data_IF_153427639146
#
_entry.id   IF_153427639146
#
_cell.length_a   1.000
_cell.length_b   1.000
_cell.length_c   1.000
_cell.angle_alpha   90.00
_cell.angle_beta   90.00
_cell.angle_gamma   90.00
#
_symmetry.space_group_name_H-M   'P 1'
#
loop_
_entity.id
_entity.type
_entity.pdbx_description
1 polymer ?
#
# COMPACT_ATOMS: atom_id res chain seq x y z
N UNK A 1 -18.66 -1.01 -15.65
CA UNK A 1 -17.55 -1.83 -16.15
C UNK A 1 -16.71 -2.13 -14.89
N UNK A 2 -17.53 -3.27 -14.43
CA UNK A 2 -17.19 -4.18 -13.25
C UNK A 2 -15.08 -4.03 -13.48
N UNK A 3 -14.56 -3.28 -12.73
CA UNK A 3 -13.31 -3.26 -12.48
C UNK A 3 -12.82 -4.81 -11.89
N UNK A 4 -12.36 -5.46 -12.94
CA UNK A 4 -11.47 -7.11 -12.36
C UNK A 4 -10.82 -6.31 -11.75
N UNK A 5 -11.48 -7.33 -10.59
CA UNK A 5 -10.06 -7.02 -9.03
C UNK A 5 -9.45 -8.24 -8.82
N UNK A 6 -8.59 -7.74 -9.61
CA UNK A 6 -7.17 -8.93 -9.55
C UNK A 6 -7.23 -9.06 -8.03
N UNK A 7 -7.39 -10.23 -7.05
CA UNK A 7 -7.16 -10.00 -5.60
C UNK A 7 -5.57 -10.48 -5.90
N UNK A 8 -5.06 -9.96 -6.22
CA UNK A 8 -3.07 -9.72 -5.94
C UNK A 8 -3.33 -10.22 -4.58
N UNK A 9 -3.15 -11.06 -4.12
CA UNK A 9 -3.09 -11.69 -2.45
C UNK A 9 -2.09 -11.02 -1.89
N UNK A 10 -2.41 -9.74 -1.23
CA UNK A 10 -1.34 -9.27 -0.61
C UNK A 10 -0.57 -9.68 0.28
N UNK A 11 -1.05 -11.12 0.82
CA UNK A 11 -0.59 -12.04 1.58
C UNK A 11 0.88 -12.83 0.79
N UNK A 12 1.32 -12.45 -0.63
CA UNK A 12 2.25 -12.65 -0.96
C UNK A 12 3.79 -11.89 -0.94
N UNK A 13 3.32 -9.89 -0.87
CA UNK A 13 4.23 -9.48 -0.56
C UNK A 13 4.79 -9.45 0.57
N UNK A 14 5.76 -9.79 0.97
CA UNK A 14 5.93 -10.18 2.42
C UNK A 14 7.43 -9.39 2.94
N UNK A 15 7.73 -9.24 1.92
CA UNK A 15 9.69 -8.42 1.96
C UNK A 15 9.23 -6.76 1.15
N UNK A 16 9.80 -5.76 1.53
CA UNK A 16 10.52 -4.55 0.54
C UNK A 16 10.74 -4.51 -0.99
N UNK A 17 11.86 -6.03 -0.75
CA UNK A 17 12.29 -6.47 -2.35
C UNK A 17 11.34 -6.56 -3.04
N UNK A 18 10.01 -7.77 -2.23
CA UNK A 18 9.00 -7.79 -3.63
C UNK A 18 8.11 -7.08 -3.71
N UNK A 19 7.95 -5.80 -2.97
CA UNK A 19 7.29 -4.62 -3.20
C UNK A 19 8.13 -3.52 -3.80
N UNK A 20 9.24 -3.67 -4.19
CA UNK A 20 10.10 -3.25 -5.41
C UNK A 20 10.03 -3.71 -6.31
N UNK A 21 10.42 -5.12 -6.79
CA UNK A 21 9.93 -5.62 -7.93
C UNK A 21 8.58 -5.72 -8.49
N UNK A 22 7.80 -5.88 -8.02
CA UNK A 22 6.07 -5.95 -8.13
C UNK A 22 6.47 -4.42 -9.11
N UNK A 23 6.60 -3.21 -8.17
CA UNK A 23 6.29 -1.71 -8.08
C UNK A 23 7.26 -1.38 -9.55
N UNK A 24 8.16 -2.36 -10.11
CA UNK A 24 9.23 -2.66 -11.24
C UNK A 24 8.53 -2.92 -11.96
N UNK A 25 7.52 -4.36 -11.95
CA UNK A 25 7.62 -5.38 -13.05
C UNK A 25 5.83 -5.14 -13.50
N UNK A 26 5.58 -4.39 -12.50
CA UNK A 26 4.26 -4.17 -13.13
C UNK A 26 3.33 -2.60 -13.99
N UNK A 27 2.65 -2.71 -14.89
CA UNK A 27 2.23 -1.87 -15.50
C UNK A 27 0.72 -1.64 -15.08
N UNK A 28 0.07 -2.33 -14.89
CA UNK A 28 -1.36 -2.32 -14.44
C UNK A 28 -1.77 -1.41 -13.29
N UNK A 29 -2.94 -0.58 -13.30
CA UNK A 29 -3.00 0.52 -12.09
C UNK A 29 -4.07 -0.93 -11.27
N UNK A 30 -3.52 -1.23 -10.34
CA UNK A 30 -4.29 -1.97 -9.23
C UNK A 30 -5.09 -1.33 -8.04
N UNK A 31 -6.59 -1.16 -8.70
CA UNK A 31 -7.46 -0.24 -7.26
C UNK A 31 -8.30 -1.34 -6.13
N UNK A 32 -8.12 -1.35 -5.19
CA UNK A 32 -9.30 -1.55 -4.55
C UNK A 32 -10.35 -0.82 -4.35
N UNK A 33 -11.39 -1.79 -3.90
CA UNK A 33 -12.35 -0.68 -3.46
C UNK A 33 -12.64 0.13 -2.27
N UNK A 34 -13.52 1.44 -2.25
CA UNK A 34 -13.08 2.56 -1.32
C UNK A 34 -12.97 1.99 0.33
N UNK A 35 -13.61 0.98 0.52
CA UNK A 35 -14.08 -0.03 1.57
C UNK A 35 -12.19 -0.43 2.23
N UNK A 36 -11.49 -1.04 0.94
CA UNK A 36 -10.82 -2.11 1.29
C UNK A 36 -9.33 -1.08 1.49
N UNK A 37 -9.13 0.61 1.48
CA UNK A 37 -8.36 1.08 1.54
C UNK A 37 -7.69 1.30 2.45
N UNK A 38 -8.90 1.48 3.57
CA UNK A 38 -8.47 1.56 4.79
C UNK A 38 -7.81 0.57 5.58
N UNK A 39 -8.35 -1.00 5.35
CA UNK A 39 -8.02 -2.19 5.69
C UNK A 39 -6.31 -2.47 4.93
N UNK A 40 -6.06 -2.20 3.59
CA UNK A 40 -5.16 -2.56 2.65
C UNK A 40 -4.01 -1.30 3.51
N UNK A 41 -3.97 -0.19 4.26
CA UNK A 41 -3.00 0.84 4.27
C UNK A 41 -2.78 0.01 6.35
N UNK A 42 -4.01 -0.18 6.86
CA UNK A 42 -3.75 -0.94 8.15
C UNK A 42 -3.04 -2.28 8.10
N UNK A 43 -3.03 -3.07 7.54
CA UNK A 43 -2.50 -3.89 7.34
C UNK A 43 -1.08 -3.82 6.79
N UNK A 44 -1.03 -3.38 5.84
CA UNK A 44 0.63 -3.45 5.11
C UNK A 44 1.58 -2.25 6.32
N UNK A 45 0.67 -1.57 6.86
CA UNK A 45 1.89 -0.99 8.22
C UNK A 45 2.54 -1.67 9.19
N UNK A 46 1.26 -2.83 9.24
CA UNK A 46 1.52 -3.22 10.89
C UNK A 46 2.10 -4.39 10.28
N UNK A 47 2.25 -5.02 8.99
CA UNK A 47 3.08 -6.25 8.76
C UNK A 47 4.31 -6.01 8.42
N UNK A 48 4.47 -4.38 7.67
CA UNK A 48 6.15 -4.27 7.34
C UNK A 48 7.00 -3.19 8.72
N UNK A 49 6.27 -3.19 9.83
CA UNK A 49 6.53 -2.24 11.04
C UNK A 49 6.56 -0.97 10.69
N UNK A 50 5.88 -0.05 9.77
CA UNK A 50 6.37 0.91 8.88
C UNK A 50 6.92 1.90 9.89
N UNK A 51 6.45 2.45 11.91
CA UNK A 51 7.03 3.11 12.03
C UNK A 51 8.38 2.86 12.17
N UNK A 52 8.89 1.63 12.07
CA UNK A 52 10.53 1.25 12.51
C UNK A 52 11.30 1.57 11.40
N UNK A 53 10.71 1.92 10.01
CA UNK A 53 11.71 1.99 8.84
C UNK A 53 11.80 3.31 8.55
N UNK A 54 13.33 2.80 7.82
CA UNK A 54 13.84 4.20 7.14
C UNK A 54 12.86 5.24 6.42
N UNK A 55 13.49 6.10 6.11
CA UNK A 55 12.80 7.23 5.05
C UNK A 55 12.29 6.52 3.74
N UNK A 56 13.73 5.82 3.21
CA UNK A 56 13.75 5.24 2.09
C UNK A 56 12.77 4.18 1.78
N UNK A 57 12.89 2.97 2.77
CA UNK A 57 11.61 2.07 2.94
C UNK A 57 10.56 2.89 3.11
N UNK A 58 9.62 3.74 3.67
CA UNK A 58 9.06 4.20 4.12
C UNK A 58 8.09 4.76 2.89
N UNK A 59 8.94 5.54 1.88
CA UNK A 59 8.95 5.87 0.62
C UNK A 59 8.49 4.46 -0.45
N UNK A 60 9.08 3.27 -0.96
CA UNK A 60 8.48 2.38 -1.14
C UNK A 60 6.92 1.81 -0.44
N UNK A 61 6.91 1.86 0.61
CA UNK A 61 5.11 1.40 1.14
C UNK A 61 4.40 2.31 0.53
N UNK A 62 4.80 3.75 0.88
CA UNK A 62 3.78 4.26 0.14
C UNK A 62 3.68 4.64 -1.26
N UNK A 63 4.60 4.67 -2.18
CA UNK A 63 4.12 4.29 -3.53
C UNK A 63 3.44 3.05 -3.95
N UNK A 64 3.98 1.62 -2.96
CA UNK A 64 2.94 0.53 -2.77
C UNK A 64 1.55 0.91 -2.72
N UNK A 65 1.20 1.32 -1.70
CA UNK A 65 -0.02 2.07 -1.09
C UNK A 65 -0.92 2.89 -2.18
N UNK A 66 -0.09 4.17 -3.04
CA UNK A 66 -1.13 4.79 -3.80
C UNK A 66 -1.12 3.89 -5.03
N UNK A 67 -0.36 2.47 -5.74
CA UNK A 67 -0.61 2.37 -6.54
C UNK A 67 -1.50 1.47 -6.11
N UNK A 68 -2.01 0.42 -5.26
CA UNK A 68 -2.90 -0.10 -4.99
C UNK A 68 -4.17 0.66 -4.44
N UNK A 69 -4.24 1.56 -4.18
CA UNK A 69 -5.53 2.20 -3.85
C UNK A 69 -6.10 2.94 -4.76
N UNK A 70 -5.30 3.07 -5.52
CA UNK A 70 -5.31 4.67 -6.84
C UNK A 70 -5.22 5.87 -5.94
N UNK A 71 -4.82 5.94 -4.73
CA UNK A 71 -4.99 7.53 -3.70
C UNK A 71 -3.92 8.12 -4.36
N UNK A 72 -3.91 9.73 -4.75
CA UNK A 72 -2.85 10.67 -4.58
C UNK A 72 -1.26 10.41 -3.26
N UNK A 73 -0.49 10.78 -3.30
CA UNK A 73 0.84 10.71 -2.57
C UNK A 73 0.02 11.25 -1.30
N UNK A 74 -0.32 12.54 -1.35
CA UNK A 74 -1.33 13.10 -0.18
C UNK A 74 -2.04 12.65 0.43
N UNK A 75 -2.83 11.60 -0.16
CA UNK A 75 -4.18 11.36 0.44
C UNK A 75 -3.91 9.85 0.87
N UNK A 76 -2.65 8.92 0.51
CA UNK A 76 -2.14 7.99 1.34
C UNK A 76 -1.50 8.38 2.23
N UNK A 77 -0.75 9.66 2.51
CA UNK A 77 0.26 9.92 3.49
C UNK A 77 -0.79 10.89 4.60
N UNK A 78 -1.83 10.87 4.28
CA UNK A 78 -2.82 11.68 5.43
C UNK A 78 -3.50 10.25 5.99
N UNK A 79 -3.76 8.63 5.50
CA UNK A 79 -4.27 7.56 6.08
C UNK A 79 -3.66 7.05 6.61
N UNK A 80 -2.08 7.11 6.59
CA UNK A 80 -1.13 6.58 7.45
C UNK A 80 -0.82 7.31 8.45
N UNK A 81 -1.04 8.71 8.55
CA UNK A 81 -0.67 9.77 9.60
C UNK A 81 -2.14 9.26 10.41
N UNK A 82 -3.00 9.00 10.32
CA UNK A 82 -4.40 8.78 10.70
C UNK A 82 -4.19 7.50 11.53
N UNK A 83 -3.92 6.22 10.80
CA UNK A 83 -3.21 5.22 11.48
C UNK A 83 -2.28 5.09 12.96
N UNK A 84 -1.22 5.89 12.22
CA UNK A 84 -0.24 6.51 13.71
C UNK A 84 -1.26 7.23 14.96
N UNK A 85 -1.98 8.34 14.63
CA UNK A 85 -2.52 8.52 15.84
C UNK A 85 -3.89 7.86 16.40
N UNK A 86 -4.61 7.15 15.13
CA UNK A 86 -5.60 6.56 15.93
C UNK A 86 -5.30 4.65 16.66
N UNK A 87 -4.01 4.74 16.25
CA UNK A 87 -3.40 2.91 17.08
C UNK A 87 -3.74 2.85 18.20
#
# INVERSE_FOLDING_TARGET
MDGMVINMDDCKLKTLTQIEEFLRGTGELFHVSKEERYPLVERTLTRFGYEKLARKEKGVILRYLERMTGLSRQQVTRLVHQFQETG
#
